data_IF_208546315914
#
_entry.id   IF_208546315914
#
_cell.length_a   1.000
_cell.length_b   1.000
_cell.length_c   1.000
_cell.angle_alpha   90.00
_cell.angle_beta   90.00
_cell.angle_gamma   90.00
#
_symmetry.space_group_name_H-M   'P 1'
#
loop_
_entity.id
_entity.type
_entity.pdbx_description
1 polymer ?
#
# COMPACT_ATOMS: atom_id res chain seq x y z
N UNK A 1 8.27 18.59 -45.29
CA UNK A 1 9.89 17.78 -45.52
C UNK A 1 9.94 16.54 -44.19
N UNK A 2 9.35 16.60 -43.16
CA UNK A 2 9.65 15.42 -42.26
C UNK A 2 8.79 14.19 -42.64
N UNK A 3 7.67 14.40 -43.16
CA UNK A 3 6.82 13.42 -43.91
C UNK A 3 6.75 12.18 -44.27
N UNK A 4 8.59 12.24 -45.06
CA UNK A 4 8.49 11.20 -46.35
C UNK A 4 9.96 10.34 -45.94
N UNK A 5 10.75 10.86 -44.21
CA UNK A 5 11.90 10.04 -43.53
C UNK A 5 12.94 10.17 -44.41
N UNK A 6 12.71 11.16 -45.30
CA UNK A 6 14.20 11.61 -46.48
C UNK A 6 14.99 12.65 -46.10
N UNK A 7 16.13 12.86 -46.32
CA UNK A 7 17.01 14.16 -45.96
C UNK A 7 16.70 15.09 -47.38
N UNK A 8 16.46 16.15 -47.22
CA UNK A 8 15.91 17.44 -47.86
C UNK A 8 16.26 18.26 -47.73
N UNK A 9 17.80 18.79 -49.07
CA UNK A 9 18.89 19.20 -49.90
C UNK A 9 17.95 20.89 -50.73
N UNK A 10 18.39 21.87 -49.86
CA UNK A 10 18.06 22.97 -50.57
C UNK A 10 19.17 24.07 -51.22
N UNK A 11 19.23 23.77 -52.36
CA UNK A 11 20.66 24.63 -52.62
C UNK A 11 20.25 26.16 -52.72
N UNK A 12 19.78 26.09 -52.76
CA UNK A 12 19.08 28.12 -52.44
C UNK A 12 17.72 28.11 -52.79
N UNK A 13 17.17 28.54 -51.63
CA UNK A 13 15.69 28.83 -50.71
C UNK A 13 14.98 29.94 -51.63
N UNK A 14 15.61 31.13 -51.97
CA UNK A 14 15.13 31.91 -52.90
C UNK A 14 14.92 31.45 -54.38
N UNK A 15 15.37 30.22 -55.38
CA UNK A 15 15.05 29.83 -56.02
C UNK A 15 13.97 28.41 -56.16
N UNK A 16 14.28 27.89 -54.84
CA UNK A 16 13.36 26.83 -54.67
C UNK A 16 11.94 26.62 -55.27
N UNK A 17 11.60 25.62 -55.72
CA UNK A 17 10.41 25.07 -55.94
C UNK A 17 9.46 23.96 -55.67
N UNK A 18 10.47 23.19 -55.43
CA UNK A 18 9.82 21.95 -54.87
C UNK A 18 8.61 21.94 -53.47
N UNK A 19 9.27 22.84 -52.85
CA UNK A 19 8.44 22.98 -51.25
C UNK A 19 8.43 24.46 -51.09
N UNK A 20 6.94 24.91 -50.10
CA UNK A 20 7.12 25.93 -49.71
C UNK A 20 7.89 26.57 -48.21
N UNK A 21 8.61 27.38 -48.74
CA UNK A 21 9.52 28.02 -47.86
C UNK A 21 9.21 29.48 -47.67
N UNK A 22 8.18 29.82 -47.76
CA UNK A 22 7.73 31.08 -47.24
C UNK A 22 7.71 31.18 -45.86
N UNK A 23 8.20 30.94 -44.72
CA UNK A 23 8.13 31.00 -43.76
C UNK A 23 9.64 31.01 -43.39
N UNK A 24 10.96 30.26 -44.12
CA UNK A 24 11.63 30.46 -44.21
C UNK A 24 12.25 32.03 -44.79
N UNK A 25 11.73 32.50 -45.47
CA UNK A 25 11.66 34.08 -46.52
C UNK A 25 11.65 34.76 -45.44
N UNK A 26 10.57 35.02 -44.51
CA UNK A 26 9.90 35.52 -43.59
C UNK A 26 10.60 35.43 -42.04
N UNK A 27 11.47 34.59 -41.85
CA UNK A 27 11.93 34.84 -41.17
C UNK A 27 13.53 35.38 -41.30
N UNK A 28 13.95 34.86 -42.55
CA UNK A 28 15.10 36.02 -42.66
C UNK A 28 14.95 37.23 -43.07
N UNK A 29 14.07 37.65 -43.37
CA UNK A 29 13.43 38.75 -43.65
C UNK A 29 13.36 39.71 -42.15
N UNK A 30 12.42 38.93 -41.45
CA UNK A 30 12.63 39.70 -39.80
C UNK A 30 14.00 39.67 -39.10
N UNK A 31 14.44 38.74 -39.22
CA UNK A 31 16.02 38.83 -38.25
C UNK A 31 17.35 39.20 -39.11
N UNK A 32 17.01 39.31 -40.33
CA UNK A 32 18.29 39.73 -41.34
C UNK A 32 19.53 38.96 -41.65
N UNK A 33 19.30 37.73 -41.10
CA UNK A 33 20.19 36.62 -41.40
C UNK A 33 19.53 36.09 -42.57
N UNK A 34 19.84 36.00 -43.56
CA UNK A 34 19.80 35.24 -45.25
C UNK A 34 20.05 33.90 -45.09
N UNK A 35 19.21 33.30 -45.43
CA UNK A 35 18.84 31.58 -45.48
C UNK A 35 19.25 31.41 -47.01
N UNK A 36 20.29 30.88 -47.36
CA UNK A 36 20.27 30.65 -49.17
C UNK A 36 20.25 28.81 -49.29
N UNK A 37 21.18 28.13 -48.17
CA UNK A 37 20.93 26.70 -48.25
C UNK A 37 20.67 26.56 -47.30
N UNK A 38 19.86 25.35 -47.31
CA UNK A 38 19.17 24.24 -46.23
C UNK A 38 19.27 22.71 -46.18
N UNK A 39 20.03 22.12 -45.22
CA UNK A 39 20.09 20.38 -44.98
C UNK A 39 19.10 20.61 -44.08
N UNK A 40 17.84 19.50 -44.06
CA UNK A 40 17.39 19.08 -42.85
C UNK A 40 17.10 17.94 -43.35
N UNK A 41 17.35 17.27 -42.09
CA UNK A 41 17.43 15.63 -41.96
C UNK A 41 16.57 15.07 -40.74
N UNK A 42 15.87 14.07 -40.95
CA UNK A 42 14.94 13.33 -40.15
C UNK A 42 15.50 12.65 -39.06
N UNK A 43 15.17 12.96 -37.85
CA UNK A 43 15.82 11.94 -36.45
C UNK A 43 14.52 10.87 -36.70
N UNK A 44 14.56 9.71 -37.30
CA UNK A 44 14.43 8.26 -37.13
C UNK A 44 14.63 7.64 -36.92
N UNK A 45 15.09 6.95 -35.44
CA UNK A 45 15.16 5.24 -35.20
C UNK A 45 14.79 4.24 -36.31
N UNK A 46 16.16 3.52 -36.48
CA UNK A 46 15.28 2.60 -37.18
C UNK A 46 14.34 2.09 -38.02
N UNK A 47 14.01 2.20 -39.40
CA UNK A 47 12.43 2.47 -40.00
C UNK A 47 11.17 2.90 -39.14
N UNK A 48 11.46 3.59 -37.77
CA UNK A 48 10.13 3.95 -37.29
C UNK A 48 9.65 5.37 -37.59
N UNK A 49 8.84 6.11 -36.46
CA UNK A 49 8.57 7.12 -36.93
C UNK A 49 9.38 7.99 -36.35
N UNK A 50 9.19 9.37 -37.35
CA UNK A 50 10.06 10.48 -36.98
C UNK A 50 9.40 11.32 -36.15
N UNK A 51 10.57 11.43 -35.03
CA UNK A 51 10.89 12.11 -33.56
C UNK A 51 11.14 13.36 -33.67
N UNK A 52 11.59 13.66 -34.19
CA UNK A 52 12.37 15.23 -35.00
C UNK A 52 12.49 15.69 -36.32
N UNK A 53 13.83 16.60 -36.12
CA UNK A 53 14.74 16.75 -37.60
C UNK A 53 15.71 17.75 -37.21
N UNK A 54 17.02 17.13 -37.38
CA UNK A 54 17.83 18.51 -37.44
C UNK A 54 17.87 18.91 -38.72
N UNK A 55 18.29 20.21 -38.63
CA UNK A 55 17.73 21.93 -39.87
C UNK A 55 19.29 22.10 -39.38
N UNK A 56 20.16 22.33 -40.39
CA UNK A 56 21.40 22.74 -40.92
C UNK A 56 20.85 24.04 -41.95
N UNK A 57 21.76 25.10 -41.54
CA UNK A 57 21.66 26.66 -42.64
C UNK A 57 22.55 26.87 -42.93
N UNK A 58 22.73 27.30 -44.22
CA UNK A 58 24.11 28.18 -45.00
C UNK A 58 25.73 27.45 -44.60
N UNK A 59 25.66 26.19 -45.46
CA UNK A 59 27.09 25.87 -45.46
C UNK A 59 28.18 26.34 -45.84
N UNK A 60 29.21 26.76 -45.47
CA UNK A 60 30.54 27.81 -45.58
C UNK A 60 31.45 27.16 -46.74
N UNK A 61 31.86 27.39 -47.54
CA UNK A 61 33.37 27.20 -48.02
C UNK A 61 34.24 27.64 -46.91
N UNK A 62 34.96 26.79 -46.40
CA UNK A 62 36.36 26.92 -45.66
C UNK A 62 37.37 27.61 -46.23
N UNK A 63 37.29 28.07 -47.29
CA UNK A 63 38.39 29.08 -47.82
C UNK A 63 37.95 30.34 -48.27
N UNK A 64 36.57 30.71 -48.73
CA UNK A 64 36.04 31.94 -48.98
C UNK A 64 34.97 32.12 -47.92
N UNK A 65 34.97 31.54 -47.38
CA UNK A 65 33.81 31.88 -46.37
C UNK A 65 32.28 32.45 -47.03
N UNK A 66 32.09 32.12 -48.37
CA UNK A 66 30.69 32.19 -49.14
C UNK A 66 29.65 30.84 -48.62
N UNK A 67 28.63 31.46 -48.72
CA UNK A 67 27.83 30.30 -48.62
C UNK A 67 27.82 29.53 -49.91
N UNK A 68 27.41 27.95 -49.63
CA UNK A 68 27.17 27.09 -50.85
C UNK A 68 26.42 26.04 -50.10
N UNK A 69 26.31 25.65 -51.58
CA UNK A 69 25.54 24.09 -51.19
C UNK A 69 25.99 22.99 -50.10
N UNK A 70 24.88 22.13 -49.50
CA UNK A 70 25.69 21.15 -48.34
C UNK A 70 26.81 20.46 -49.42
N UNK A 71 27.70 19.74 -48.95
CA UNK A 71 28.93 19.05 -49.67
C UNK A 71 28.16 17.54 -49.62
N UNK A 72 28.03 16.03 -49.95
CA UNK A 72 27.79 15.42 -50.31
C UNK A 72 28.49 14.29 -49.12
N UNK A 73 28.81 14.71 -48.52
CA UNK A 73 30.57 14.03 -47.41
C UNK A 73 29.58 14.71 -46.72
N UNK A 74 29.49 15.72 -46.05
CA UNK A 74 28.38 16.61 -44.95
C UNK A 74 26.88 15.86 -44.75
N UNK A 75 26.42 15.55 -45.63
CA UNK A 75 24.89 15.32 -45.79
C UNK A 75 25.21 14.08 -45.06
N UNK A 76 26.30 12.97 -45.69
CA UNK A 76 26.34 11.47 -45.40
C UNK A 76 26.64 11.72 -43.86
N UNK A 77 27.11 12.56 -43.25
CA UNK A 77 27.80 12.55 -41.79
C UNK A 77 26.99 13.33 -40.74
N UNK A 78 26.11 13.91 -41.73
CA UNK A 78 24.99 14.70 -40.65
C UNK A 78 23.92 13.77 -40.61
N UNK A 79 23.12 13.09 -41.75
CA UNK A 79 22.48 11.87 -41.56
C UNK A 79 22.83 10.79 -40.56
N UNK A 80 24.37 10.08 -40.31
CA UNK A 80 25.02 9.16 -39.33
C UNK A 80 24.44 10.00 -38.09
N UNK A 81 24.66 11.32 -37.73
CA UNK A 81 24.60 11.71 -36.36
C UNK A 81 23.48 11.79 -36.13
N UNK A 82 22.82 12.18 -37.22
CA UNK A 82 21.31 12.31 -36.91
C UNK A 82 20.84 10.66 -36.54
N UNK A 83 20.89 9.57 -37.18
CA UNK A 83 20.67 8.48 -36.74
C UNK A 83 20.87 8.01 -35.62
N UNK A 84 21.96 8.34 -34.97
CA UNK A 84 22.51 8.58 -33.68
C UNK A 84 21.95 8.91 -32.72
N UNK A 85 21.61 10.03 -32.87
CA UNK A 85 20.91 10.83 -32.10
C UNK A 85 19.32 10.90 -31.55
N UNK A 86 18.97 10.36 -32.82
CA UNK A 86 17.72 9.83 -32.46
C UNK A 86 17.59 8.34 -31.68
N UNK A 87 18.09 7.26 -31.72
CA UNK A 87 18.62 6.29 -31.01
C UNK A 87 19.17 6.47 -29.43
N UNK A 88 19.39 8.02 -29.43
CA UNK A 88 19.82 8.17 -27.70
C UNK A 88 18.16 8.58 -27.54
N UNK A 89 17.95 9.46 -28.13
CA UNK A 89 16.14 10.21 -27.73
C UNK A 89 15.05 9.10 -27.54
N UNK A 90 15.19 8.22 -28.39
CA UNK A 90 14.49 7.30 -27.91
C UNK A 90 14.66 6.60 -26.61
N UNK A 91 16.00 6.08 -26.49
CA UNK A 91 16.09 5.40 -25.58
C UNK A 91 15.85 6.13 -24.29
N UNK A 92 16.43 7.47 -24.48
CA UNK A 92 15.85 8.47 -23.06
C UNK A 92 14.21 8.51 -23.26
N UNK A 93 13.57 8.52 -23.31
CA UNK A 93 12.21 8.39 -24.10
C UNK A 93 11.78 7.47 -23.00
N UNK A 94 12.28 6.23 -23.43
CA UNK A 94 11.85 5.25 -22.91
C UNK A 94 12.10 4.74 -21.60
N UNK A 95 13.44 4.99 -20.66
CA UNK A 95 13.88 5.31 -19.75
C UNK A 95 12.57 6.00 -18.86
N UNK A 96 12.36 6.97 -19.71
CA UNK A 96 11.65 7.72 -18.58
C UNK A 96 9.84 7.45 -18.40
N UNK A 97 9.72 7.18 -20.15
CA UNK A 97 7.88 5.74 -19.30
C UNK A 97 8.25 5.39 -18.84
N UNK A 98 8.95 4.25 -18.52
CA UNK A 98 9.45 3.39 -17.56
C UNK A 98 9.27 3.43 -16.37
N UNK A 99 10.39 4.98 -15.65
CA UNK A 99 10.10 5.25 -14.61
C UNK A 99 8.72 5.79 -14.44
N UNK A 100 8.24 6.15 -14.88
CA UNK A 100 6.50 6.66 -15.31
C UNK A 100 5.74 5.63 -14.98
N UNK A 101 5.73 4.73 -15.12
CA UNK A 101 4.77 3.31 -15.26
C UNK A 101 5.43 2.73 -13.81
N UNK A 102 6.28 2.92 -13.06
CA UNK A 102 6.48 2.62 -12.29
C UNK A 102 6.07 3.30 -10.88
N UNK A 103 5.90 4.54 -11.06
CA UNK A 103 5.62 5.52 -10.47
C UNK A 103 4.06 5.15 -10.05
N UNK A 104 3.55 5.14 -11.67
CA UNK A 104 2.32 4.66 -11.51
C UNK A 104 1.81 3.84 -10.66
N UNK A 105 3.04 2.64 -10.92
CA UNK A 105 1.98 1.14 -9.72
C UNK A 105 2.37 1.55 -8.42
N UNK A 106 3.59 2.31 -8.53
CA UNK A 106 3.55 1.83 -6.56
C UNK A 106 2.19 3.12 -6.13
N UNK A 107 1.94 3.75 -7.07
CA UNK A 107 0.86 4.82 -6.32
C UNK A 107 -0.67 4.10 -6.34
N UNK A 108 -0.88 3.05 -7.50
CA UNK A 108 -1.76 1.81 -7.67
C UNK A 108 -1.58 1.16 -6.56
N UNK A 109 -0.63 0.34 -5.64
CA UNK A 109 -0.26 -0.70 -4.60
C UNK A 109 -0.82 0.40 -3.57
N UNK A 110 -0.31 1.75 -3.51
CA UNK A 110 -0.33 2.39 -2.23
C UNK A 110 -2.28 2.87 -1.85
N UNK A 111 -2.77 3.21 -2.96
CA UNK A 111 -4.15 3.28 -3.23
C UNK A 111 -4.72 2.22 -2.30
N UNK A 112 -4.35 0.72 -3.59
CA UNK A 112 -5.12 -0.08 -2.53
C UNK A 112 -5.08 -0.61 -1.28
N UNK A 113 -3.86 -0.54 -0.86
CA UNK A 113 -3.31 -0.59 0.29
C UNK A 113 -4.40 0.12 1.22
N UNK A 114 -4.33 1.23 1.25
CA UNK A 114 -5.51 2.89 1.74
C UNK A 114 -7.31 2.37 1.63
N UNK A 115 -7.48 1.74 0.68
CA UNK A 115 -8.87 1.17 0.32
C UNK A 115 -9.22 -0.26 1.28
N UNK A 116 -8.14 -0.74 1.93
CA UNK A 116 -8.12 -1.89 2.83
C UNK A 116 -8.74 -1.88 3.86
N UNK A 117 -8.09 -0.57 4.54
CA UNK A 117 -8.30 0.42 5.89
C UNK A 117 -8.94 1.41 5.75
N UNK A 118 -9.95 1.32 5.84
CA UNK A 118 -11.69 2.20 5.58
C UNK A 118 -11.09 3.46 6.53
N UNK A 119 -10.28 3.73 7.70
CA UNK A 119 -9.80 5.01 8.36
C UNK A 119 -8.78 5.47 7.56
N UNK A 120 -7.61 4.92 6.91
CA UNK A 120 -6.50 5.68 6.21
C UNK A 120 -6.80 6.48 4.68
N UNK A 121 -7.83 6.81 4.65
CA UNK A 121 -8.93 7.97 3.51
C UNK A 121 -7.74 8.71 2.82
N UNK A 122 -6.79 8.46 1.83
CA UNK A 122 -5.75 9.02 1.40
C UNK A 122 -4.37 9.20 2.44
N UNK A 123 -4.04 8.40 3.11
CA UNK A 123 -3.40 8.79 4.23
C UNK A 123 -1.84 8.18 3.45
N UNK A 124 -1.60 7.01 2.76
CA UNK A 124 -0.82 6.87 1.93
C UNK A 124 -0.24 7.64 0.69
N UNK A 125 -1.13 8.82 0.55
CA UNK A 125 -1.15 9.83 -0.46
C UNK A 125 -0.76 11.21 0.34
N UNK A 126 -1.25 11.29 1.82
CA UNK A 126 -0.88 12.37 2.75
C UNK A 126 0.63 12.53 3.01
N UNK A 127 0.74 11.18 3.62
CA UNK A 127 2.22 10.84 4.08
C UNK A 127 3.36 11.64 3.53
N UNK A 128 3.42 10.55 1.64
CA UNK A 128 4.67 11.22 1.03
C UNK A 128 4.75 12.95 0.72
N UNK A 129 3.56 13.20 0.88
CA UNK A 129 3.87 15.06 0.35
C UNK A 129 4.37 15.50 2.05
N UNK A 130 3.82 15.14 3.02
CA UNK A 130 4.15 15.94 4.45
C UNK A 130 5.98 15.65 4.36
N UNK A 131 5.84 13.94 4.17
CA UNK A 131 7.35 13.99 4.37
C UNK A 131 8.24 14.35 3.31
N UNK A 132 8.04 14.73 2.30
CA UNK A 132 8.80 15.53 1.15
C UNK A 132 8.57 16.64 1.92
N UNK A 133 7.48 17.68 2.23
CA UNK A 133 7.58 19.01 2.72
C UNK A 133 8.85 19.10 3.86
N UNK A 134 8.61 18.22 4.93
CA UNK A 134 9.87 17.80 6.38
C UNK A 134 11.62 17.90 5.30
N UNK A 135 11.41 16.82 4.71
CA UNK A 135 12.77 16.29 3.84
C UNK A 135 13.45 17.67 3.28
N UNK A 136 12.22 18.47 2.33
CA UNK A 136 12.57 20.04 2.11
C UNK A 136 13.39 21.12 3.15
N UNK A 137 12.70 21.10 4.16
CA UNK A 137 12.69 22.14 5.25
C UNK A 137 13.96 21.69 6.19
N UNK A 138 14.03 20.59 6.32
CA UNK A 138 15.54 19.76 6.74
C UNK A 138 16.37 20.18 5.93
N UNK A 139 16.63 19.87 4.49
CA UNK A 139 17.67 20.05 3.77
C UNK A 139 17.35 21.57 3.62
N UNK A 140 16.87 22.26 3.87
CA UNK A 140 17.01 24.22 3.32
C UNK A 140 17.86 24.28 4.90
N UNK A 141 17.86 23.67 5.83
CA UNK A 141 18.22 24.31 6.95
C UNK A 141 20.24 23.96 6.88
N UNK A 142 20.53 25.37 7.18
CA UNK A 142 21.86 25.52 6.92
C UNK A 142 22.61 25.35 8.65
N UNK A 143 21.85 25.62 9.59
CA UNK A 143 21.95 25.87 11.06
C UNK A 143 21.19 24.40 11.45
N UNK A 144 22.23 24.63 13.09
CA UNK A 144 21.31 23.38 14.13
C UNK A 144 21.66 21.84 14.22
N UNK A 145 21.03 21.14 14.71
CA UNK A 145 21.00 19.68 14.69
C UNK A 145 20.83 18.97 13.52
N UNK A 146 19.80 19.30 11.85
CA UNK A 146 19.73 18.93 10.79
C UNK A 146 20.63 19.87 9.97
N UNK A 147 21.40 20.77 10.22
CA UNK A 147 22.21 21.20 9.12
C UNK A 147 23.02 20.16 8.40
N UNK A 148 23.27 19.12 8.56
CA UNK A 148 24.05 18.15 8.18
C UNK A 148 23.39 16.94 7.33
N UNK A 149 21.68 17.37 7.14
CA UNK A 149 20.64 16.29 6.66
C UNK A 149 20.77 17.22 5.13
N UNK A 150 21.33 16.36 4.26
CA UNK A 150 21.30 16.52 2.56
C UNK A 150 20.89 15.04 1.59
N UNK A 151 20.05 15.75 0.85
CA UNK A 151 19.79 14.90 -0.20
C UNK A 151 20.62 15.54 -1.46
N UNK A 152 21.48 14.74 -2.28
CA UNK A 152 22.77 15.71 -3.21
C UNK A 152 21.76 14.95 -4.50
N UNK A 153 21.33 14.12 -4.68
CA UNK A 153 20.90 13.85 -6.43
C UNK A 153 19.40 13.67 -5.80
N UNK A 154 19.12 13.74 -7.15
CA UNK A 154 17.53 13.55 -7.56
C UNK A 154 16.80 11.68 -7.29
N UNK A 155 18.07 10.97 -7.40
CA UNK A 155 17.28 10.00 -7.33
C UNK A 155 17.58 9.33 -5.50
N UNK A 156 18.48 9.93 -4.71
CA UNK A 156 17.68 9.80 -3.10
C UNK A 156 16.63 10.87 -2.79
N UNK A 157 16.01 11.84 -3.79
CA UNK A 157 14.88 12.29 -3.27
C UNK A 157 13.84 10.79 -3.84
N UNK A 158 13.93 10.79 -4.95
CA UNK A 158 13.04 10.02 -5.43
C UNK A 158 13.14 8.43 -4.65
N UNK A 159 13.90 7.54 -3.99
CA UNK A 159 13.83 6.33 -2.79
C UNK A 159 13.72 7.19 -2.10
N UNK A 160 13.72 8.29 -1.19
CA UNK A 160 12.76 8.62 -0.11
C UNK A 160 11.38 8.99 -0.53
N UNK A 161 10.98 9.33 -1.57
CA UNK A 161 9.44 9.50 -2.31
C UNK A 161 8.75 8.33 -2.38
N UNK A 162 9.68 7.12 -2.92
CA UNK A 162 9.09 5.82 -2.74
C UNK A 162 8.80 4.92 -1.83
N UNK A 163 9.80 5.47 -0.69
CA UNK A 163 9.53 4.33 0.89
C UNK A 163 8.51 5.14 1.27
N UNK A 164 8.47 6.72 1.01
CA UNK A 164 6.98 6.92 1.52
C UNK A 164 5.86 6.21 1.44
N UNK A 165 5.63 6.52 0.06
CA UNK A 165 4.60 5.62 -0.70
C UNK A 165 4.31 4.05 -0.48
N UNK A 166 5.36 3.72 0.48
CA UNK A 166 5.46 2.37 0.38
C UNK A 166 5.72 1.24 1.85
N UNK A 167 5.93 2.78 2.55
CA UNK A 167 5.56 2.59 4.19
C UNK A 167 4.88 1.58 4.59
N UNK A 168 3.68 1.37 4.44
CA UNK A 168 2.50 0.66 4.99
C UNK A 168 2.15 -0.91 4.17
N UNK A 169 3.38 -1.05 2.51
CA UNK A 169 3.12 -2.23 1.77
C UNK A 169 2.59 -3.63 2.31
N UNK A 170 3.04 -4.12 3.48
CA UNK A 170 3.02 -4.55 4.30
C UNK A 170 1.70 -5.07 4.85
N UNK A 171 0.53 -4.36 4.83
CA UNK A 171 -0.91 -4.40 5.31
C UNK A 171 -1.52 -4.48 4.90
N UNK A 172 -1.14 -5.22 3.28
CA UNK A 172 -1.93 -6.23 2.18
C UNK A 172 -2.03 -7.47 2.40
N UNK A 173 -1.09 -8.06 2.95
CA UNK A 173 -1.01 -9.35 3.56
C UNK A 173 -1.40 -9.69 4.99
N UNK A 174 -1.33 -8.45 5.73
CA UNK A 174 -2.02 -8.82 7.29
C UNK A 174 -3.58 -8.82 7.22
N UNK A 175 -3.92 -10.15 7.80
CA UNK A 175 -5.67 -9.95 7.54
C UNK A 175 -6.36 -8.44 8.60
N UNK A 176 -7.67 -8.16 7.71
CA UNK A 176 -7.99 -7.20 8.68
C UNK A 176 -8.58 -7.02 10.18
N UNK A 177 -9.19 -8.41 10.75
CA UNK A 177 -8.99 -8.47 11.79
C UNK A 177 -7.93 -8.68 13.01
N UNK A 178 -6.33 -8.20 12.54
CA UNK A 178 -5.41 -8.11 12.98
C UNK A 178 -4.71 -6.44 12.86
N UNK A 179 -4.92 -5.98 11.82
CA UNK A 179 -4.54 -4.80 11.79
C UNK A 179 -5.93 -3.74 11.95
N UNK A 180 -7.07 -3.93 12.28
CA UNK A 180 -7.95 -3.21 12.44
C UNK A 180 -9.03 -3.99 14.34
N UNK A 181 -8.04 -4.29 14.55
CA UNK A 181 -8.39 -5.01 15.55
C UNK A 181 -9.17 -3.84 16.91
N UNK A 182 -10.29 -3.64 17.16
CA UNK A 182 -10.55 -2.86 18.01
C UNK A 182 -10.96 -3.14 19.42
N UNK A 183 -11.11 -4.39 19.54
CA UNK A 183 -11.33 -5.49 21.18
C UNK A 183 -10.39 -6.73 20.88
N UNK A 184 -10.08 -6.87 22.06
CA UNK A 184 -9.07 -7.80 22.43
C UNK A 184 -9.41 -9.80 22.07
N UNK A 185 -10.54 -9.78 22.03
CA UNK A 185 -11.24 -10.98 21.69
C UNK A 185 -11.78 -10.92 19.66
N UNK A 186 -11.72 -9.82 19.36
CA UNK A 186 -12.27 -9.83 17.81
C UNK A 186 -11.09 -10.21 16.95
N UNK A 187 -11.93 -10.94 16.15
CA UNK A 187 -11.46 -11.73 15.13
C UNK A 187 -12.16 -11.15 13.89
N UNK A 188 -12.52 -12.36 13.22
CA UNK A 188 -13.52 -11.65 11.89
C UNK A 188 -14.77 -11.56 12.62
N UNK A 189 -15.19 -12.25 13.81
CA UNK A 189 -16.16 -11.54 14.33
C UNK A 189 -15.70 -11.52 16.19
N UNK A 190 -16.63 -10.75 16.87
CA UNK A 190 -16.38 -10.55 18.23
C UNK A 190 -16.87 -11.68 19.20
N UNK A 191 -15.88 -12.14 19.33
CA UNK A 191 -16.00 -13.68 20.33
C UNK A 191 -16.68 -13.20 21.71
N UNK A 192 -16.93 -11.73 22.26
CA UNK A 192 -17.19 -11.67 23.66
C UNK A 192 -18.93 -12.54 23.74
N UNK A 193 -19.67 -12.43 22.13
CA UNK A 193 -20.85 -13.07 22.11
C UNK A 193 -20.78 -14.59 22.82
N UNK A 194 -19.71 -15.22 22.63
CA UNK A 194 -19.89 -16.77 23.09
C UNK A 194 -19.35 -16.35 24.80
N UNK A 195 -18.68 -15.70 25.01
CA UNK A 195 -18.53 -15.74 26.60
C UNK A 195 -19.53 -14.64 27.21
N UNK A 196 -20.29 -13.88 26.33
CA UNK A 196 -21.88 -13.53 27.33
C UNK A 196 -23.00 -14.89 27.11
N UNK A 197 -22.70 -15.55 26.09
CA UNK A 197 -24.01 -16.90 26.17
C UNK A 197 -23.54 -17.85 27.70
N UNK A 198 -22.07 -17.74 27.96
CA UNK A 198 -22.03 -18.79 29.04
C UNK A 198 -21.82 -18.31 30.46
N UNK A 199 -22.33 -17.08 30.47
CA UNK A 199 -22.86 -16.23 31.15
C UNK A 199 -24.63 -16.65 31.48
N UNK A 200 -25.00 -16.02 30.28
CA UNK A 200 -26.23 -16.65 29.66
C UNK A 200 -26.88 -18.21 30.56
N UNK A 201 -25.78 -18.67 30.88
CA UNK A 201 -26.50 -20.49 30.72
C UNK A 201 -26.25 -20.43 32.31
N UNK A 202 -24.95 -19.88 33.07
CA UNK A 202 -24.65 -20.05 34.31
C UNK A 202 -26.29 -18.59 34.98
N UNK A 203 -26.77 -18.17 34.45
CA UNK A 203 -27.43 -17.78 34.89
C UNK A 203 -29.01 -18.50 34.99
N UNK A 204 -29.22 -19.27 34.07
CA UNK A 204 -30.14 -20.16 33.98
C UNK A 204 -30.14 -21.54 34.46
N UNK A 205 -28.75 -21.81 35.10
CA UNK A 205 -28.48 -22.55 35.93
C UNK A 205 -28.74 -22.22 37.48
N UNK A 206 -28.46 -20.66 37.74
CA UNK A 206 -28.45 -20.53 39.00
C UNK A 206 -29.74 -20.81 39.39
N UNK A 207 -30.92 -19.63 38.27
CA UNK A 207 -32.59 -20.62 38.74
C UNK A 207 -32.84 -21.87 38.67
N UNK A 208 -32.21 -22.62 37.51
CA UNK A 208 -32.64 -23.88 38.02
C UNK A 208 -32.61 -24.37 39.23
N UNK A 209 -31.43 -24.42 39.87
CA UNK A 209 -30.60 -24.64 41.41
C UNK A 209 -32.00 -23.96 42.36
N UNK A 210 -32.29 -22.74 42.10
CA UNK A 210 -33.55 -21.96 42.75
C UNK A 210 -34.43 -23.01 42.93
N UNK A 211 -35.29 -23.08 41.86
CA UNK A 211 -36.75 -24.10 41.68
C UNK A 211 -36.54 -25.42 42.38
N UNK A 212 -34.83 -25.85 41.64
CA UNK A 212 -34.73 -27.45 42.75
C UNK A 212 -34.73 -27.21 44.15
N UNK A 213 -34.20 -26.25 44.79
CA UNK A 213 -34.23 -25.77 45.93
C UNK A 213 -35.70 -25.89 46.80
N UNK A 214 -36.33 -24.96 45.97
CA UNK A 214 -37.97 -24.77 46.13
C UNK A 214 -38.50 -25.93 46.34
N UNK A 215 -38.36 -26.94 44.99
CA UNK A 215 -38.96 -28.18 44.96
C UNK A 215 -38.58 -29.34 46.30
N UNK A 216 -37.72 -29.01 46.28
CA UNK A 216 -36.86 -29.85 47.49
C UNK A 216 -37.28 -29.79 49.01
N UNK A 217 -38.22 -28.49 48.90
CA UNK A 217 -38.93 -28.11 50.57
C UNK A 217 -38.10 -26.76 51.09
N UNK A 218 -37.01 -26.01 50.47
CA UNK A 218 -36.12 -24.87 51.22
C UNK A 218 -37.37 -23.95 51.37
N UNK A 219 -36.56 -22.92 52.29
CA UNK A 219 -37.83 -21.54 52.26
C UNK A 219 -37.97 -20.81 51.16
N UNK A 220 -38.67 -20.09 50.24
CA UNK A 220 -38.83 -19.83 49.50
C UNK A 220 -38.25 -18.42 49.07
N UNK A 221 -38.31 -17.36 50.91
CA UNK A 221 -37.02 -16.27 50.56
C UNK A 221 -35.85 -16.46 50.57
N UNK A 222 -34.97 -17.50 51.77
CA UNK A 222 -33.71 -17.73 51.27
C UNK A 222 -33.59 -17.78 50.02
N UNK A 223 -34.39 -19.09 49.04
CA UNK A 223 -33.59 -19.33 48.15
C UNK A 223 -33.66 -18.34 46.95
N UNK A 224 -34.33 -17.30 46.92
CA UNK A 224 -34.98 -16.55 46.46
C UNK A 224 -33.26 -14.99 46.51
N UNK A 225 -33.47 -15.22 47.70
CA UNK A 225 -32.18 -14.00 48.11
C UNK A 225 -31.04 -14.76 47.75
N UNK A 226 -30.57 -15.94 47.67
CA UNK A 226 -29.56 -16.77 47.14
C UNK A 226 -29.48 -16.47 45.58
N UNK A 227 -30.66 -16.71 44.93
CA UNK A 227 -30.59 -16.74 43.78
C UNK A 227 -30.23 -14.98 43.00
N UNK A 228 -30.98 -14.20 43.71
CA UNK A 228 -30.74 -12.42 43.31
C UNK A 228 -29.19 -12.36 43.72
N UNK A 229 -28.46 -12.63 44.32
CA UNK A 229 -26.99 -12.41 44.76
C UNK A 229 -26.11 -12.98 43.97
N UNK A 230 -26.96 -14.40 43.92
CA UNK A 230 -25.73 -15.00 42.58
C UNK A 230 -25.97 -14.15 40.96
N UNK A 231 -27.00 -14.22 40.76
CA UNK A 231 -27.80 -13.03 39.48
C UNK A 231 -26.37 -11.60 39.61
N UNK A 232 -26.49 -11.47 40.48
CA UNK A 232 -26.05 -9.56 40.94
C UNK A 232 -24.59 -10.22 40.65
N UNK A 233 -23.79 -11.21 40.71
CA UNK A 233 -22.30 -11.09 40.86
C UNK A 233 -22.17 -12.03 39.22
N UNK A 234 -23.15 -12.56 38.57
CA UNK A 234 -22.92 -12.44 37.57
C UNK A 234 -22.89 -11.25 36.20
N UNK A 235 -23.42 -10.13 36.78
CA UNK A 235 -23.65 -8.92 36.26
C UNK A 235 -22.73 -8.21 36.41
N UNK A 236 -22.19 -8.23 37.31
CA UNK A 236 -20.53 -7.65 37.69
C UNK A 236 -19.84 -8.06 36.89
N UNK A 237 -19.62 -9.36 37.43
CA UNK A 237 -18.26 -10.47 36.63
C UNK A 237 -18.59 -10.17 34.76
N UNK A 238 -19.47 -10.30 34.31
CA UNK A 238 -19.90 -10.29 33.19
C UNK A 238 -19.70 -8.78 32.38
N UNK A 239 -20.01 -7.40 33.33
CA UNK A 239 -19.69 -6.21 32.88
C UNK A 239 -18.42 -6.16 32.99
N UNK A 240 -17.38 -6.69 34.17
CA UNK A 240 -16.06 -6.29 33.92
C UNK A 240 -15.09 -7.10 32.95
N UNK A 241 -15.63 -8.08 32.84
CA UNK A 241 -15.13 -9.22 31.40
C UNK A 241 -14.95 -8.11 29.84
N UNK A 242 -16.72 -7.28 29.66
CA UNK A 242 -16.81 -6.35 29.29
C UNK A 242 -15.57 -5.37 28.68
N UNK A 243 -15.68 -4.80 29.48
CA UNK A 243 -14.64 -3.40 29.97
C UNK A 243 -13.29 -3.94 29.28
N UNK A 244 -13.06 -5.50 30.24
CA UNK A 244 -11.75 -6.07 29.80
C UNK A 244 -11.52 -5.75 28.39
N UNK A 245 -12.26 -6.02 28.03
CA UNK A 245 -11.92 -6.32 26.12
C UNK A 245 -12.18 -5.61 25.63
N UNK A 246 -12.66 -4.15 25.74
CA UNK A 246 -12.45 -2.98 24.66
C UNK A 246 -10.88 -2.60 24.34
N UNK A 247 -9.79 -3.31 25.11
CA UNK A 247 -8.89 -2.55 24.90
C UNK A 247 -8.41 -1.04 25.17
N UNK A 248 -7.24 -1.10 25.36
CA UNK A 248 -6.40 0.37 26.00
C UNK A 248 -5.25 -0.07 26.26
N UNK A 249 -5.39 0.03 27.61
CA UNK A 249 -3.75 -0.05 28.75
C UNK A 249 -3.53 -1.24 29.24
N UNK A 250 -2.36 -1.31 29.57
CA UNK A 250 -1.86 -2.55 30.33
C UNK A 250 -3.03 -2.86 31.33
N UNK A 251 -3.41 -4.14 31.48
CA UNK A 251 -3.96 -4.91 32.69
C UNK A 251 -3.26 -4.83 34.00
N UNK A 252 -3.76 -4.11 34.97
CA UNK A 252 -3.41 -4.09 36.36
C UNK A 252 -3.27 -5.74 37.07
N UNK A 253 -2.14 -5.82 37.57
CA UNK A 253 -1.96 -7.40 38.34
C UNK A 253 -3.70 -7.87 38.92
N UNK A 254 -4.16 -6.92 39.84
CA UNK A 254 -5.44 -7.39 40.43
C UNK A 254 -6.96 -7.37 39.45
N UNK A 255 -6.83 -6.72 38.39
CA UNK A 255 -7.43 -6.97 37.38
C UNK A 255 -7.81 -8.38 36.57
N UNK A 256 -6.13 -8.66 36.67
CA UNK A 256 -5.87 -9.97 35.77
C UNK A 256 -5.90 -10.96 36.86
N UNK A 257 -6.15 -11.23 38.55
CA UNK A 257 -6.44 -11.76 38.95
C UNK A 257 -7.64 -11.89 39.20
N UNK A 258 -8.88 -11.29 38.92
CA UNK A 258 -10.24 -10.88 38.74
C UNK A 258 -10.54 -11.83 38.09
N UNK A 259 -9.99 -11.52 36.66
CA UNK A 259 -10.21 -12.53 35.06
C UNK A 259 -10.00 -14.11 35.76
N UNK A 260 -8.88 -14.49 36.29
CA UNK A 260 -8.51 -15.68 36.84
C UNK A 260 -9.49 -16.40 37.46
N UNK A 261 -9.70 -15.73 38.56
CA UNK A 261 -10.86 -15.98 39.33
C UNK A 261 -12.46 -16.67 38.66
N UNK A 262 -12.57 -15.54 38.02
CA UNK A 262 -13.93 -15.61 36.93
C UNK A 262 -13.98 -16.69 35.85
N UNK A 263 -12.64 -17.26 35.61
CA UNK A 263 -12.66 -18.28 34.96
C UNK A 263 -12.95 -19.85 35.79
N UNK A 264 -12.24 -19.29 36.74
CA UNK A 264 -12.47 -20.80 37.88
C UNK A 264 -13.78 -21.33 38.06
N UNK A 265 -15.03 -20.16 37.71
CA UNK A 265 -16.68 -20.99 37.46
C UNK A 265 -16.59 -22.00 36.38
N UNK A 266 -17.44 -22.55 36.75
CA UNK A 266 -17.63 -23.98 35.61
C UNK A 266 -19.27 -24.01 35.06
N UNK A 267 -18.88 -24.11 34.11
CA UNK A 267 -20.79 -24.55 33.34
C UNK A 267 -20.79 -26.21 32.52
N UNK A 268 -21.82 -26.58 32.57
CA UNK A 268 -22.03 -27.70 31.58
C UNK A 268 -22.33 -27.84 30.59
N UNK A 269 -21.06 -28.69 29.52
CA UNK A 269 -21.52 -28.49 28.03
C UNK A 269 -22.42 -30.05 27.78
N UNK A 270 -22.97 -30.24 26.92
CA UNK A 270 -23.99 -31.09 26.50
C UNK A 270 -23.99 -31.65 24.89
N UNK A 271 -23.40 -30.63 24.35
CA UNK A 271 -22.83 -30.97 22.74
C UNK A 271 -21.73 -31.20 22.18
N UNK A 272 -21.01 -31.47 21.31
CA UNK A 272 -19.77 -31.83 20.70
C UNK A 272 -19.45 -30.36 20.41
N UNK A 273 -18.26 -29.65 20.09
CA UNK A 273 -18.20 -28.85 19.98
C UNK A 273 -17.24 -29.13 19.02
N UNK A 274 -17.06 -29.96 18.48
CA UNK A 274 -16.31 -30.61 16.78
C UNK A 274 -16.90 -30.52 15.71
N UNK A 275 -18.58 -31.35 16.04
CA UNK A 275 -19.33 -31.27 15.27
C UNK A 275 -19.49 -29.66 14.50
N UNK A 276 -19.64 -29.35 13.22
CA UNK A 276 -19.42 -28.15 11.77
C UNK A 276 -18.59 -27.76 11.81
N UNK A 277 -17.42 -28.07 12.06
CA UNK A 277 -15.89 -26.96 12.38
C UNK A 277 -15.65 -27.90 10.94
N UNK A 278 -14.88 -27.04 9.97
CA UNK A 278 -14.00 -27.45 9.22
C UNK A 278 -12.88 -28.05 9.20
N UNK A 279 -12.53 -28.51 7.92
CA UNK A 279 -11.13 -29.56 8.25
C UNK A 279 -9.95 -28.97 8.51
N UNK A 280 -9.75 -27.63 8.75
CA UNK A 280 -8.34 -27.05 9.58
C UNK A 280 -8.64 -26.56 10.75
N UNK A 281 -10.34 -26.15 10.97
CA UNK A 281 -10.33 -26.50 12.69
C UNK A 281 -10.28 -27.97 13.30
N UNK A 282 -10.70 -29.04 12.60
CA UNK A 282 -10.79 -30.09 13.23
C UNK A 282 -9.64 -30.53 13.27
N UNK A 283 -8.37 -30.18 12.14
CA UNK A 283 -7.17 -30.54 12.48
C UNK A 283 -6.08 -30.03 13.92
N UNK A 284 -6.99 -29.03 14.28
CA UNK A 284 -6.10 -28.14 15.39
C UNK A 284 -6.60 -29.24 16.72
N UNK A 285 -7.84 -30.00 17.07
CA UNK A 285 -8.02 -30.91 18.13
C UNK A 285 -7.46 -32.07 18.25
N UNK A 286 -6.23 -32.18 18.81
CA UNK A 286 -5.66 -33.25 19.43
C UNK A 286 -6.59 -34.04 20.22
N UNK A 287 -6.06 -35.59 20.28
CA UNK A 287 -7.34 -36.68 20.55
C UNK A 287 -8.34 -36.73 20.51
N UNK A 288 -8.76 -37.78 21.52
CA UNK A 288 -10.30 -38.72 21.52
C UNK A 288 -11.22 -37.24 21.64
N UNK A 289 -12.28 -37.29 21.30
CA UNK A 289 -13.42 -36.94 21.59
C UNK A 289 -13.60 -37.34 23.27
N UNK A 290 -14.17 -35.98 23.49
CA UNK A 290 -14.48 -35.79 24.94
C UNK A 290 -15.80 -36.35 25.56
N UNK A 291 -16.31 -37.54 26.51
CA UNK A 291 -17.44 -38.01 26.92
C UNK A 291 -18.26 -36.89 27.41
N UNK A 292 -19.62 -36.40 27.00
CA UNK A 292 -20.39 -36.37 27.40
C UNK A 292 -21.54 -36.39 28.30
N UNK A 293 -22.21 -35.61 29.24
CA UNK A 293 -21.51 -34.18 29.33
C UNK A 293 -20.44 -34.29 30.12
N UNK A 294 -19.76 -32.83 29.97
CA UNK A 294 -18.47 -32.11 30.63
C UNK A 294 -18.29 -30.96 30.83
N UNK A 295 -18.14 -31.00 32.51
CA UNK A 295 -17.75 -29.48 33.08
C UNK A 295 -16.51 -28.98 32.63
N UNK A 296 -16.65 -27.58 32.08
CA UNK A 296 -15.69 -27.11 31.34
C UNK A 296 -15.63 -25.72 32.32
N UNK A 297 -14.49 -24.82 32.13
CA UNK A 297 -14.35 -23.53 32.92
C UNK A 297 -14.86 -22.59 32.12
N UNK A 298 -15.61 -21.37 32.89
CA UNK A 298 -16.09 -20.55 32.11
C UNK A 298 -15.12 -19.85 31.12
N UNK A 299 -14.00 -19.39 31.23
CA UNK A 299 -12.77 -19.04 30.54
C UNK A 299 -11.76 -20.52 30.57
N UNK A 300 -11.43 -20.56 29.16
CA UNK A 300 -9.83 -21.08 29.23
C UNK A 300 -9.15 -21.40 27.86
N UNK A 301 -7.72 -21.06 27.98
CA UNK A 301 -6.54 -21.36 26.98
C UNK A 301 -6.89 -22.64 26.69
N UNK A 302 -7.90 -22.88 25.26
CA UNK A 302 -7.77 -24.35 25.38
C UNK A 302 -6.27 -24.42 24.23
N UNK A 303 -6.00 -25.85 23.76
CA UNK A 303 -4.82 -25.46 22.87
C UNK A 303 -5.22 -25.52 21.58
N UNK A 304 -6.70 -25.91 21.48
CA UNK A 304 -6.67 -25.46 19.98
C UNK A 304 -7.16 -24.16 19.52
N UNK A 305 -7.30 -23.31 20.25
CA UNK A 305 -7.08 -22.02 20.31
C UNK A 305 -5.78 -21.20 20.02
N UNK A 306 -4.76 -21.85 20.46
CA UNK A 306 -3.35 -21.47 19.56
C UNK A 306 -3.31 -21.93 18.48
N UNK A 307 -3.32 -20.66 17.14
CA UNK A 307 -2.40 -21.00 16.46
C UNK A 307 -1.02 -21.05 16.36
N UNK A 308 -0.81 -21.60 16.14
CA UNK A 308 1.09 -21.66 15.91
C UNK A 308 1.89 -20.89 14.67
N UNK A 309 2.57 -19.92 14.37
CA UNK A 309 3.44 -19.53 13.49
C UNK A 309 4.36 -20.49 12.98
N UNK A 310 3.71 -21.21 11.76
CA UNK A 310 4.44 -22.06 10.97
C UNK A 310 5.94 -21.58 10.59
N UNK A 311 7.08 -22.01 11.20
CA UNK A 311 8.07 -20.89 10.35
C UNK A 311 8.46 -21.64 9.43
N UNK A 312 7.77 -22.09 8.42
CA UNK A 312 8.36 -22.46 7.19
C UNK A 312 7.40 -21.29 6.40
N UNK A 313 7.99 -20.88 5.82
CA UNK A 313 8.30 -19.79 4.82
C UNK A 313 9.46 -18.79 4.88
N UNK A 314 10.63 -19.13 3.85
CA UNK A 314 11.25 -18.06 3.69
C UNK A 314 10.43 -17.13 3.27
N UNK A 315 10.11 -15.93 4.47
CA UNK A 315 9.38 -14.66 3.21
C UNK A 315 9.89 -13.62 4.72
N UNK A 316 10.81 -13.57 4.38
CA UNK A 316 11.00 -11.55 5.21
C UNK A 316 12.28 -11.14 4.12
N UNK A 317 12.04 -11.09 2.70
CA UNK A 317 12.97 -10.35 1.97
C UNK A 317 12.89 -8.69 2.56
#
# INVERSE_FOLDING_TARGET
MANHNQSVIVDDVYSEMRFDLSGTKKFSEETGFRTVSMLTVPLSPREGEVIGVIQLLNALDPKTGAVIPFPADLVGFVEALAAQSAVAIENQNLIEAQKQLMDALIKLIAGAVDAKSPYTGGHCERVPELGIMLAEAAHAQSAGPLAAFRFETDDEWREFRIGAWLHDCGKVTTPEYVVDKACKLETIYNRIHEVRMRFEVLWRDARITQLEALASGSEAGATQAAFDVRVAQLQDDFAFVAECNQGGEFMAPDKVERIKRIAEETWLRHFDDRLGLAHEELQRYQGTAVSLPVQEQLLADKAQHIIARVKNAVADP
#
